data_IF_774865594808
#
_entry.id   IF_774865594808
#
_cell.length_a   1.000
_cell.length_b   1.000
_cell.length_c   1.000
_cell.angle_alpha   90.00
_cell.angle_beta   90.00
_cell.angle_gamma   90.00
#
_symmetry.space_group_name_H-M   'P 1'
#
loop_
_entity.id
_entity.type
_entity.pdbx_description
1 polymer ?
#
# COMPACT_ATOMS: atom_id res chain seq x y z
N UNK A 1 23.74 -36.65 33.45
CA UNK A 1 22.22 -37.16 32.47
C UNK A 1 21.81 -35.61 32.63
N UNK A 2 21.11 -35.06 33.62
CA UNK A 2 20.13 -34.08 33.70
C UNK A 2 21.11 -32.96 33.03
N UNK A 3 22.47 -32.48 33.43
CA UNK A 3 23.04 -31.56 32.59
C UNK A 3 23.63 -31.42 31.04
N UNK A 4 23.61 -33.05 30.34
CA UNK A 4 23.43 -32.78 29.16
C UNK A 4 21.99 -32.54 28.43
N UNK A 5 21.27 -33.00 29.29
CA UNK A 5 19.41 -32.63 28.66
C UNK A 5 19.42 -31.22 28.21
N UNK A 6 19.40 -30.36 29.42
CA UNK A 6 19.60 -28.85 29.81
C UNK A 6 20.39 -28.72 28.64
N UNK A 7 21.69 -28.96 28.46
CA UNK A 7 22.57 -28.09 27.34
C UNK A 7 22.32 -28.49 26.05
N UNK A 8 21.56 -29.64 25.61
CA UNK A 8 21.16 -30.44 24.12
C UNK A 8 19.96 -29.12 24.14
N UNK A 9 18.74 -28.78 25.22
CA UNK A 9 18.08 -27.77 25.00
C UNK A 9 18.02 -26.41 24.51
N UNK A 10 19.43 -25.79 25.70
CA UNK A 10 19.10 -24.31 24.94
C UNK A 10 20.31 -24.77 24.01
N UNK A 11 20.99 -25.41 23.37
CA UNK A 11 21.44 -25.53 22.55
C UNK A 11 20.19 -25.30 20.76
N UNK A 12 19.25 -26.50 21.27
CA UNK A 12 18.01 -26.39 20.32
C UNK A 12 17.63 -24.92 20.02
N UNK A 13 17.35 -24.61 21.37
CA UNK A 13 16.92 -22.74 21.04
C UNK A 13 17.57 -21.63 20.52
N UNK A 14 18.90 -21.63 21.11
CA UNK A 14 19.97 -20.87 20.32
C UNK A 14 19.90 -20.70 18.42
N UNK A 15 20.13 -22.29 18.22
CA UNK A 15 19.51 -22.79 16.28
C UNK A 15 18.46 -22.16 15.81
N UNK A 16 17.36 -22.80 16.69
CA UNK A 16 16.08 -21.81 16.33
C UNK A 16 15.84 -20.41 16.04
N UNK A 17 16.62 -20.12 17.44
CA UNK A 17 16.56 -17.99 16.90
C UNK A 17 17.25 -17.61 15.85
N UNK A 18 18.46 -18.39 15.53
CA UNK A 18 19.54 -18.23 14.39
C UNK A 18 18.53 -18.33 12.67
N UNK A 19 17.85 -19.05 12.61
CA UNK A 19 17.06 -19.11 11.25
C UNK A 19 15.94 -17.95 11.19
N UNK A 20 16.17 -16.98 12.28
CA UNK A 20 14.66 -16.44 12.31
C UNK A 20 14.94 -15.09 12.27
N UNK A 21 16.09 -15.16 11.68
CA UNK A 21 17.16 -13.55 11.53
C UNK A 21 17.03 -13.46 9.98
N UNK A 22 16.25 -13.77 8.81
CA UNK A 22 15.84 -13.09 7.82
C UNK A 22 14.75 -12.03 7.66
N UNK A 23 15.03 -11.15 8.71
CA UNK A 23 14.47 -10.02 8.73
C UNK A 23 14.41 -9.34 7.29
N UNK A 24 15.25 -9.12 6.73
CA UNK A 24 15.75 -8.58 5.60
C UNK A 24 14.61 -8.91 4.19
N UNK A 25 13.78 -10.25 4.07
CA UNK A 25 12.86 -10.38 3.36
C UNK A 25 11.47 -9.71 3.53
N UNK A 26 11.22 -8.84 4.78
CA UNK A 26 9.53 -8.14 4.87
C UNK A 26 9.68 -7.07 4.17
N UNK A 27 10.79 -6.33 4.63
CA UNK A 27 11.34 -4.58 4.46
C UNK A 27 11.04 -4.76 2.10
N UNK A 28 11.48 -5.84 1.68
CA UNK A 28 11.74 -5.29 0.59
C UNK A 28 10.25 -5.62 -0.09
N UNK A 29 9.81 -6.99 0.11
CA UNK A 29 8.20 -7.60 -0.42
C UNK A 29 6.69 -5.81 0.24
N UNK A 30 7.20 -5.39 1.09
CA UNK A 30 6.31 -4.12 1.42
C UNK A 30 6.15 -3.17 0.54
N UNK A 31 7.74 -2.57 0.07
CA UNK A 31 7.69 -1.58 -1.31
C UNK A 31 7.33 -2.26 -2.27
N UNK A 32 7.53 -3.68 -2.82
CA UNK A 32 6.61 -4.11 -4.11
C UNK A 32 5.16 -3.84 -4.11
N UNK A 33 4.65 -4.61 -3.06
CA UNK A 33 3.11 -4.26 -2.25
C UNK A 33 2.73 -2.50 -2.79
N UNK A 34 3.53 -2.25 -2.22
CA UNK A 34 3.18 -0.45 -2.29
C UNK A 34 3.06 -0.17 -3.49
N UNK A 35 3.84 -0.22 -4.52
CA UNK A 35 4.08 0.31 -5.70
C UNK A 35 2.97 -0.67 -6.75
N UNK A 36 2.60 -1.47 -6.32
CA UNK A 36 1.51 -2.99 -7.16
C UNK A 36 -0.34 -1.89 -6.79
N UNK A 37 0.22 -1.70 -5.34
CA UNK A 37 -0.76 -0.50 -4.81
C UNK A 37 -1.43 0.57 -5.74
N UNK A 38 -0.13 1.21 -5.54
CA UNK A 38 -0.44 2.94 -6.40
C UNK A 38 -0.81 2.55 -7.72
N UNK A 39 -0.23 1.82 -8.70
CA UNK A 39 -0.72 1.34 -9.61
C UNK A 39 -2.10 0.93 -9.99
N UNK A 40 -2.53 0.21 -8.92
CA UNK A 40 -4.00 0.04 -9.05
C UNK A 40 -4.90 1.28 -9.16
N UNK A 41 -4.68 1.71 -8.18
CA UNK A 41 -5.00 2.66 -7.42
C UNK A 41 -5.29 4.24 -8.54
N UNK A 42 -4.31 3.93 -9.62
CA UNK A 42 -3.93 4.58 -11.05
C UNK A 42 -4.95 4.29 -12.01
N UNK A 43 -4.83 2.83 -11.74
CA UNK A 43 -6.12 2.33 -12.82
C UNK A 43 -7.60 2.58 -12.31
N UNK A 44 -8.07 2.65 -11.09
CA UNK A 44 -9.16 2.79 -10.29
C UNK A 44 -9.69 4.36 -10.82
N UNK A 45 -8.59 5.41 -10.61
CA UNK A 45 -8.51 6.91 -11.16
C UNK A 45 -9.09 6.84 -12.70
N UNK A 46 -8.75 5.96 -13.79
CA UNK A 46 -8.87 5.78 -14.98
C UNK A 46 -10.38 5.60 -15.18
N UNK A 47 -10.99 4.18 -14.82
CA UNK A 47 -12.17 3.74 -14.72
C UNK A 47 -13.22 4.74 -14.30
N UNK A 48 -12.16 5.82 -12.62
CA UNK A 48 -13.89 6.18 -12.65
C UNK A 48 -14.03 7.65 -13.49
N UNK A 49 -12.70 8.01 -14.31
CA UNK A 49 -13.12 8.91 -15.30
C UNK A 49 -13.98 8.55 -16.62
N UNK A 50 -13.73 7.32 -16.68
CA UNK A 50 -14.59 6.76 -17.74
C UNK A 50 -16.33 7.05 -16.75
N UNK A 51 -15.92 6.74 -16.23
CA UNK A 51 -17.90 6.89 -15.55
C UNK A 51 -18.04 7.70 -15.20
N UNK A 52 -17.37 9.25 -14.84
CA UNK A 52 -17.49 10.32 -15.23
C UNK A 52 -18.29 10.37 -16.55
N UNK A 53 -17.39 10.47 -17.49
CA UNK A 53 -17.93 10.67 -18.55
C UNK A 53 -19.74 10.08 -18.99
N UNK A 54 -19.84 8.68 -18.81
CA UNK A 54 -20.92 8.11 -18.90
C UNK A 54 -21.78 9.15 -18.03
N UNK A 55 -21.92 9.18 -16.70
CA UNK A 55 -22.58 10.37 -15.79
C UNK A 55 -22.83 11.58 -16.55
N UNK A 56 -21.88 12.65 -17.24
CA UNK A 56 -21.93 13.74 -17.57
C UNK A 56 -23.08 13.73 -18.90
N UNK A 57 -22.93 12.62 -20.25
CA UNK A 57 -23.77 12.23 -20.61
C UNK A 57 -25.05 12.09 -20.22
N UNK A 58 -25.72 11.35 -19.26
CA UNK A 58 -27.05 11.16 -18.38
C UNK A 58 -27.37 12.29 -17.51
N UNK A 59 -26.77 13.66 -17.10
CA UNK A 59 -26.84 14.30 -17.22
C UNK A 59 -27.24 15.55 -18.55
N UNK A 60 -26.33 15.85 -19.10
CA UNK A 60 -27.03 16.27 -20.72
C UNK A 60 -28.17 15.89 -21.18
N UNK A 61 -28.60 14.21 -20.67
CA UNK A 61 -29.98 14.20 -21.47
C UNK A 61 -31.06 13.85 -20.62
N UNK A 62 -31.00 14.30 -19.90
CA UNK A 62 -31.74 13.56 -18.50
C UNK A 62 -31.99 15.18 -17.81
N UNK A 63 -31.02 15.72 -17.32
CA UNK A 63 -31.21 16.60 -16.18
C UNK A 63 -31.35 16.48 -15.12
N UNK A 64 -31.22 15.20 -14.67
CA UNK A 64 -31.58 14.49 -13.43
C UNK A 64 -30.85 14.87 -12.39
N UNK A 65 -31.16 15.44 -11.66
CA UNK A 65 -30.43 15.75 -10.04
C UNK A 65 -29.61 14.50 -9.07
N UNK A 66 -30.04 13.76 -9.56
CA UNK A 66 -29.29 12.61 -8.73
C UNK A 66 -28.06 11.94 -9.23
N UNK A 67 -27.84 11.96 -11.52
CA UNK A 67 -26.86 12.45 -11.92
C UNK A 67 -26.01 13.27 -11.62
N UNK A 68 -26.11 14.36 -11.30
CA UNK A 68 -25.58 15.34 -10.75
C UNK A 68 -25.00 15.45 -9.65
N UNK A 69 -25.36 14.76 -8.63
CA UNK A 69 -25.04 14.40 -7.37
C UNK A 69 -23.78 13.66 -6.97
N UNK A 70 -24.52 12.30 -7.96
CA UNK A 70 -23.25 11.47 -8.70
C UNK A 70 -22.41 11.65 -9.60
N UNK A 71 -22.22 12.74 -10.29
CA UNK A 71 -21.35 13.44 -10.91
C UNK A 71 -20.05 14.29 -9.81
N UNK A 72 -20.52 15.01 -8.94
CA UNK A 72 -20.08 15.27 -7.96
C UNK A 72 -19.47 14.64 -6.87
N UNK A 73 -19.53 13.28 -6.42
CA UNK A 73 -19.18 12.33 -5.64
C UNK A 73 -18.14 11.55 -6.33
N UNK A 74 -18.10 11.49 -7.62
CA UNK A 74 -17.19 10.78 -8.49
C UNK A 74 -15.73 11.56 -8.78
N UNK A 75 -15.91 12.70 -8.70
CA UNK A 75 -14.91 13.83 -9.00
C UNK A 75 -14.31 14.05 -7.04
N UNK A 76 -14.80 13.84 -6.67
CA UNK A 76 -14.35 13.77 -4.72
C UNK A 76 -13.57 12.62 -5.02
N UNK A 77 -14.31 11.37 -5.65
CA UNK A 77 -13.30 10.18 -4.95
C UNK A 77 -11.96 10.29 -5.95
N UNK A 78 -12.09 10.76 -6.61
CA UNK A 78 -11.25 10.96 -7.49
C UNK A 78 -9.65 11.63 -6.77
N UNK A 79 -10.28 13.13 -6.20
CA UNK A 79 -9.56 13.33 -5.35
C UNK A 79 -9.12 12.78 -3.90
N UNK A 80 -9.95 12.02 -3.53
CA UNK A 80 -9.12 11.32 -2.29
C UNK A 80 -8.33 9.95 -3.03
N UNK A 81 -8.86 9.53 -4.15
CA UNK A 81 -7.71 8.30 -4.23
C UNK A 81 -6.19 8.67 -4.83
N UNK A 82 -6.07 10.30 -5.48
CA UNK A 82 -4.93 10.97 -5.42
C UNK A 82 -4.51 11.08 -4.04
N UNK A 83 -4.77 11.93 -3.33
CA UNK A 83 -4.45 12.23 -1.82
C UNK A 83 -3.47 10.89 -1.21
N UNK A 84 -4.50 9.73 -1.52
CA UNK A 84 -4.55 8.72 -0.85
C UNK A 84 -3.03 7.68 -1.54
N UNK A 85 -3.07 8.15 -2.83
CA UNK A 85 -1.61 7.92 -3.76
C UNK A 85 -0.34 8.55 -3.22
N UNK A 86 -0.49 9.94 -2.92
CA UNK A 86 0.42 10.83 -2.78
C UNK A 86 0.61 10.49 -0.93
N UNK A 87 0.35 9.87 -0.38
CA UNK A 87 -0.08 9.38 1.07
C UNK A 87 0.89 7.88 0.97
N UNK A 88 0.68 7.08 -0.11
CA UNK A 88 1.53 5.67 -0.35
C UNK A 88 2.81 6.11 -0.93
N UNK A 89 2.74 6.78 -1.81
CA UNK A 89 4.34 7.33 -2.37
C UNK A 89 5.59 7.92 -0.93
N UNK A 90 4.73 8.88 -0.46
CA UNK A 90 5.57 9.11 0.63
C UNK A 90 6.21 7.79 1.33
N UNK A 91 5.57 6.96 1.96
CA UNK A 91 5.44 6.12 2.91
C UNK A 91 6.69 5.33 1.76
N UNK A 92 6.50 5.11 0.90
CA UNK A 92 7.36 4.12 0.13
C UNK A 92 9.37 4.97 -0.01
N UNK A 93 9.30 5.99 0.15
CA UNK A 93 10.70 6.55 0.04
C UNK A 93 11.36 6.01 1.65
N UNK A 94 12.76 5.64 1.58
CA UNK A 94 13.05 5.39 2.72
C UNK A 94 13.78 6.44 2.68
N UNK A 95 13.81 6.70 4.20
CA UNK A 95 14.73 8.24 4.89
C UNK A 95 16.44 7.99 4.72
N UNK A 96 16.87 8.73 3.89
CA UNK A 96 17.64 8.59 3.42
C UNK A 96 18.96 8.40 4.64
N UNK A 97 19.62 7.68 4.99
CA UNK A 97 20.40 7.60 6.55
C UNK A 97 21.84 8.48 6.13
N UNK A 98 21.67 9.78 6.79
CA UNK A 98 22.94 10.43 6.65
C UNK A 98 24.11 9.74 7.27
N UNK A 99 25.36 9.38 6.75
CA UNK A 99 26.59 8.47 6.89
C UNK A 99 26.43 8.95 8.21
N UNK A 100 26.83 8.08 9.47
CA UNK A 100 27.61 8.62 10.62
C UNK A 100 28.91 9.04 10.02
N UNK A 101 29.21 9.62 10.63
CA UNK A 101 30.45 9.94 10.66
C UNK A 101 31.73 9.30 12.02
N UNK A 102 32.78 9.03 11.24
CA UNK A 102 33.26 8.34 11.78
C UNK A 102 34.06 8.77 12.78
#
# INVERSE_FOLDING_TARGET
>A
MMQLRVAMVISACVMMGLTMLSEDSLAGKGADHVQEVIKHAKEGIAHTKEAIHHIEESVKGTGDAHAQEALQHAKEAITHAEESIAHAEMAGKKPERKPKAK
#
